data_IF_342574396507
#
_entry.id   IF_342574396507
#
_cell.length_a   1.000
_cell.length_b   1.000
_cell.length_c   1.000
_cell.angle_alpha   90.00
_cell.angle_beta   90.00
_cell.angle_gamma   90.00
#
_symmetry.space_group_name_H-M   'P 1'
#
loop_
_entity.id
_entity.type
_entity.pdbx_description
1 polymer ?
#
# COMPACT_ATOMS: atom_id res chain seq x y z
N UNK A 1 -1.26 34.83 16.00
CA UNK A 1 -2.37 34.07 16.59
C UNK A 1 -1.72 32.79 16.25
N UNK A 2 -0.50 32.33 16.68
CA UNK A 2 -0.03 30.74 16.33
C UNK A 2 -0.96 29.60 17.22
N UNK A 3 -1.49 28.81 16.94
CA UNK A 3 -1.90 27.25 16.94
C UNK A 3 -0.48 27.07 17.95
N UNK A 4 -0.83 26.20 19.01
CA UNK A 4 -0.04 25.32 19.22
C UNK A 4 0.31 23.82 18.71
N UNK A 5 0.16 24.19 17.54
CA UNK A 5 0.53 22.66 16.97
C UNK A 5 1.69 21.90 17.90
N UNK A 6 1.17 21.01 18.38
CA UNK A 6 1.71 20.14 19.37
C UNK A 6 2.97 19.21 18.48
N UNK A 7 4.19 19.51 18.53
CA UNK A 7 5.66 19.53 18.49
C UNK A 7 5.83 17.90 19.27
N UNK A 8 4.44 16.80 19.17
CA UNK A 8 5.11 15.81 19.70
C UNK A 8 6.39 15.40 18.84
N UNK A 9 7.13 15.25 19.84
CA UNK A 9 8.75 14.79 19.71
C UNK A 9 8.32 13.08 19.77
N UNK A 10 8.42 12.05 18.97
CA UNK A 10 8.13 11.09 19.43
C UNK A 10 9.34 10.47 20.47
N UNK A 11 9.87 10.40 21.42
CA UNK A 11 10.89 9.84 22.03
C UNK A 11 10.85 8.48 22.06
N UNK A 12 11.71 7.40 21.14
CA UNK A 12 12.25 6.41 20.60
C UNK A 12 12.19 5.43 22.01
N UNK A 13 12.39 5.80 23.38
CA UNK A 13 11.93 5.09 24.78
C UNK A 13 10.44 5.13 24.95
N UNK A 14 9.24 5.60 24.27
CA UNK A 14 8.14 5.91 25.08
C UNK A 14 6.88 4.25 24.63
N UNK A 15 6.11 3.48 25.93
CA UNK A 15 5.67 2.74 25.99
C UNK A 15 4.10 3.42 25.28
N UNK A 16 3.92 4.51 24.49
CA UNK A 16 2.93 4.96 23.85
C UNK A 16 2.79 4.04 22.48
N UNK A 17 1.61 3.66 22.63
CA UNK A 17 0.86 2.89 21.70
C UNK A 17 -0.17 4.32 20.47
N UNK A 18 0.63 4.35 19.50
CA UNK A 18 -0.75 5.61 18.53
C UNK A 18 -1.49 4.91 18.35
N UNK A 19 -1.55 3.29 17.94
CA UNK A 19 -2.82 2.87 17.29
C UNK A 19 -3.92 2.46 18.38
N UNK A 20 -3.61 3.06 19.93
CA UNK A 20 -4.61 2.92 21.01
C UNK A 20 -5.62 4.60 21.15
N UNK A 21 -4.60 5.13 20.28
CA UNK A 21 -5.58 6.62 20.51
C UNK A 21 -6.32 6.99 19.58
N UNK A 22 -7.21 7.41 19.68
CA UNK A 22 -8.27 7.70 18.83
C UNK A 22 -8.43 9.43 18.55
N UNK A 23 -7.68 10.14 19.03
CA UNK A 23 -7.52 11.43 18.48
C UNK A 23 -6.22 11.60 17.53
N UNK A 24 -5.44 10.32 17.43
CA UNK A 24 -4.14 10.19 16.84
C UNK A 24 -4.88 9.28 14.83
N UNK A 25 -5.16 10.05 14.12
CA UNK A 25 -5.13 9.50 12.74
C UNK A 25 -4.42 9.99 11.95
N UNK A 26 -3.62 10.62 11.83
CA UNK A 26 -2.79 11.15 10.71
C UNK A 26 -1.01 11.55 11.44
N UNK A 27 0.03 11.21 10.47
CA UNK A 27 1.23 11.64 10.64
C UNK A 27 2.17 11.84 9.36
N UNK A 28 2.23 13.08 9.62
CA UNK A 28 3.25 13.42 8.13
C UNK A 28 2.04 12.57 6.61
N UNK A 29 1.03 12.58 7.00
CA UNK A 29 0.35 11.97 5.74
C UNK A 29 -0.07 13.39 5.26
N UNK A 30 0.15 13.63 3.07
CA UNK A 30 -0.25 14.90 2.85
C UNK A 30 -2.04 14.78 2.93
N UNK A 31 -2.46 15.91 2.81
CA UNK A 31 -3.94 16.29 2.85
C UNK A 31 -4.64 15.43 1.53
N UNK A 32 -6.06 15.25 1.83
CA UNK A 32 -6.72 14.32 0.74
C UNK A 32 -6.93 15.56 -0.44
N UNK A 33 -7.00 14.87 -1.52
CA UNK A 33 -7.08 15.63 -2.83
C UNK A 33 -7.83 14.81 -3.82
N UNK A 34 -8.30 15.72 -5.14
CA UNK A 34 -8.45 14.21 -6.00
C UNK A 34 -7.61 13.37 -6.80
N UNK A 35 -7.75 12.35 -7.44
CA UNK A 35 -6.64 11.37 -7.58
C UNK A 35 -5.95 12.07 -9.00
N UNK A 36 -4.73 11.95 -8.81
CA UNK A 36 -3.61 12.78 -9.78
C UNK A 36 -2.77 11.82 -10.93
N UNK A 37 -2.84 11.49 -11.42
CA UNK A 37 -2.06 10.91 -12.73
C UNK A 37 -0.94 11.81 -12.84
N UNK A 38 0.32 11.47 -12.72
CA UNK A 38 1.72 12.48 -13.68
C UNK A 38 1.56 11.76 -14.94
N UNK A 39 1.55 12.64 -15.65
CA UNK A 39 1.71 12.13 -17.03
C UNK A 39 2.59 13.36 -17.51
N UNK A 40 3.85 12.92 -18.49
CA UNK A 40 4.88 13.68 -19.51
C UNK A 40 4.04 14.39 -20.46
N UNK A 41 2.74 13.48 -20.82
CA UNK A 41 2.54 14.82 -21.93
C UNK A 41 0.64 14.99 -21.76
N UNK A 42 0.12 16.22 -22.13
CA UNK A 42 -1.39 16.83 -22.40
C UNK A 42 -1.98 14.89 -22.86
N UNK A 43 -1.36 14.56 -24.28
CA UNK A 43 -2.34 13.66 -25.06
C UNK A 43 -2.24 12.32 -24.21
N UNK A 44 -1.03 12.01 -23.69
CA UNK A 44 -0.80 10.87 -22.65
C UNK A 44 -2.00 11.06 -22.05
N UNK A 45 -2.05 12.13 -21.22
CA UNK A 45 -3.26 12.46 -20.06
C UNK A 45 -5.00 11.43 -20.52
N UNK A 46 -4.58 12.41 -21.51
CA UNK A 46 -6.38 12.18 -22.19
C UNK A 46 -6.47 11.02 -22.39
N UNK A 47 -5.39 9.93 -23.06
CA UNK A 47 -5.44 8.85 -23.93
C UNK A 47 -6.19 7.89 -22.53
N UNK A 48 -5.10 8.14 -21.37
CA UNK A 48 -5.34 7.46 -19.64
C UNK A 48 -6.37 7.68 -19.91
N UNK A 49 -7.25 8.79 -19.28
CA UNK A 49 -8.17 8.85 -18.77
C UNK A 49 -9.50 8.32 -19.54
N UNK A 50 -9.41 8.67 -21.09
CA UNK A 50 -10.24 8.00 -22.37
C UNK A 50 -10.59 6.08 -22.19
N UNK A 51 -9.18 5.60 -21.82
CA UNK A 51 -8.82 4.28 -21.79
C UNK A 51 -9.90 3.94 -20.49
N UNK A 52 -9.83 4.52 -19.36
CA UNK A 52 -9.90 3.64 -18.36
C UNK A 52 -11.31 4.50 -17.37
N UNK A 53 -11.68 5.42 -18.09
CA UNK A 53 -13.38 5.84 -18.03
C UNK A 53 -14.17 5.31 -17.74
N UNK A 54 -14.20 3.73 -18.97
CA UNK A 54 -15.11 3.24 -19.41
C UNK A 54 -15.18 1.64 -18.77
N UNK A 55 -14.97 1.81 -17.45
CA UNK A 55 -14.84 0.33 -16.73
C UNK A 55 -16.69 0.73 -16.24
N UNK A 56 -17.28 -0.37 -16.48
CA UNK A 56 -18.16 -1.28 -16.34
C UNK A 56 -18.29 -1.68 -14.70
N UNK A 57 -19.24 -1.17 -13.72
CA UNK A 57 -19.40 -1.75 -12.33
C UNK A 57 -19.47 -3.38 -12.88
N UNK A 58 -20.34 -4.03 -13.65
CA UNK A 58 -20.57 -5.51 -14.15
C UNK A 58 -19.42 -6.17 -14.38
N UNK A 59 -18.34 -5.55 -14.97
CA UNK A 59 -17.07 -6.41 -14.90
C UNK A 59 -16.41 -6.81 -13.19
N UNK A 60 -16.89 -6.00 -12.43
CA UNK A 60 -16.67 -6.20 -10.70
C UNK A 60 -16.90 -7.63 -10.58
N UNK A 61 -18.20 -8.46 -10.84
CA UNK A 61 -18.85 -9.35 -10.73
C UNK A 61 -18.33 -10.68 -11.62
N UNK A 62 -17.38 -10.35 -12.41
CA UNK A 62 -16.53 -11.63 -12.64
C UNK A 62 -15.07 -11.48 -12.33
N UNK A 63 -15.08 -11.19 -10.97
CA UNK A 63 -13.88 -11.01 -10.38
C UNK A 63 -13.63 -12.66 -9.57
N UNK A 64 -12.77 -12.84 -9.89
CA UNK A 64 -11.76 -14.38 -9.37
C UNK A 64 -11.17 -14.02 -7.91
N UNK A 65 -12.22 -15.25 -7.42
CA UNK A 65 -11.42 -15.10 -6.17
C UNK A 65 -10.73 -16.60 -6.01
N UNK A 66 -10.44 -17.17 -6.40
CA UNK A 66 -9.92 -19.04 -6.33
C UNK A 66 -8.61 -18.43 -6.25
N UNK A 67 -7.58 -20.21 -6.48
CA UNK A 67 -6.49 -19.73 -6.34
C UNK A 67 -5.68 -19.18 -8.02
N UNK A 68 -6.30 -18.44 -8.71
CA UNK A 68 -6.12 -17.43 -10.03
C UNK A 68 -6.15 -16.00 -9.68
N UNK A 69 -6.57 -15.70 -8.77
CA UNK A 69 -6.92 -14.43 -7.75
C UNK A 69 -6.01 -13.63 -7.97
N UNK A 70 -4.31 -14.04 -7.20
CA UNK A 70 -2.95 -13.47 -7.38
C UNK A 70 -2.98 -13.02 -8.55
N UNK A 71 -3.04 -14.12 -9.79
CA UNK A 71 -2.39 -13.56 -10.66
C UNK A 71 -2.99 -12.36 -11.86
N UNK A 72 -4.43 -12.43 -11.64
CA UNK A 72 -5.42 -11.35 -11.55
C UNK A 72 -4.76 -10.13 -11.45
N UNK A 73 -4.95 -10.59 -9.77
CA UNK A 73 -4.93 -8.94 -9.16
C UNK A 73 -3.18 -8.66 -9.79
N UNK A 74 -2.49 -9.31 -9.86
CA UNK A 74 -1.08 -8.60 -10.81
C UNK A 74 -1.42 -8.30 -12.13
N UNK A 75 -2.19 -8.93 -12.65
CA UNK A 75 -1.75 -8.49 -14.19
C UNK A 75 -2.80 -6.92 -14.37
N UNK A 76 -4.14 -6.93 -13.23
CA UNK A 76 -4.57 -5.64 -12.90
C UNK A 76 -3.78 -4.60 -12.56
N UNK A 77 -3.16 -4.63 -11.65
CA UNK A 77 -2.24 -3.91 -11.30
C UNK A 77 -1.32 -3.38 -12.15
N UNK A 78 -0.44 -4.03 -13.19
CA UNK A 78 0.21 -3.97 -14.45
C UNK A 78 -0.69 -2.88 -15.03
N UNK A 79 -1.81 -3.63 -15.54
CA UNK A 79 -2.99 -2.30 -16.88
C UNK A 79 -2.53 -1.13 -15.87
N UNK A 80 -3.09 -0.58 -14.83
CA UNK A 80 -3.09 0.61 -14.43
C UNK A 80 -2.23 1.62 -14.50
N UNK A 81 -0.79 0.93 -14.43
CA UNK A 81 0.75 1.45 -14.42
C UNK A 81 0.63 2.10 -15.92
N UNK A 82 0.41 1.11 -17.11
CA UNK A 82 0.84 0.84 -18.09
C UNK A 82 0.45 2.13 -18.59
N UNK A 83 1.81 2.87 -19.43
CA UNK A 83 1.90 3.67 -20.27
C UNK A 83 1.42 5.23 -19.07
N UNK A 84 2.19 5.20 -17.57
CA UNK A 84 2.51 5.93 -16.66
C UNK A 84 3.92 6.08 -16.80
N UNK A 85 4.89 7.24 -17.44
CA UNK A 85 5.84 7.49 -17.04
C UNK A 85 6.75 7.68 -15.51
N UNK A 86 5.96 8.15 -14.48
CA UNK A 86 6.32 8.21 -13.45
C UNK A 86 5.58 7.50 -12.47
N UNK A 87 5.18 5.96 -12.59
CA UNK A 87 4.67 5.75 -12.02
C UNK A 87 5.29 3.97 -11.90
N UNK A 88 5.74 3.70 -10.35
CA UNK A 88 6.13 2.31 -10.41
C UNK A 88 4.72 1.70 -9.82
N UNK A 89 4.80 0.07 -10.22
CA UNK A 89 3.97 -0.80 -9.25
C UNK A 89 4.71 -1.32 -8.67
N UNK A 90 4.02 -0.97 -6.98
CA UNK A 90 4.99 -1.96 -5.75
C UNK A 90 3.77 -3.08 -5.80
N UNK A 91 3.48 -3.54 -6.13
CA UNK A 91 2.51 -5.29 -6.76
C UNK A 91 3.51 -5.93 -6.94
N UNK A 92 2.95 -6.88 -6.17
CA UNK A 92 4.33 -8.18 -6.34
C UNK A 92 4.22 -9.24 -4.93
N UNK A 93 5.72 -9.77 -4.82
CA UNK A 93 5.38 -10.85 -4.14
C UNK A 93 6.09 -10.11 -2.58
N UNK A 94 5.85 -9.97 -1.19
CA UNK A 94 6.50 -9.29 -0.34
C UNK A 94 6.69 -10.19 0.91
N UNK A 95 7.73 -9.89 1.27
CA UNK A 95 8.42 -11.16 2.59
C UNK A 95 7.41 -10.69 3.73
N UNK A 96 6.71 -11.45 4.49
CA UNK A 96 5.96 -10.97 5.36
C UNK A 96 6.16 -12.06 6.14
N UNK A 97 5.76 -11.72 7.73
CA UNK A 97 6.02 -12.59 8.84
C UNK A 97 4.38 -11.89 9.98
N UNK A 98 3.49 -13.14 9.74
CA UNK A 98 2.55 -12.96 11.29
C UNK A 98 2.96 -13.39 12.18
N UNK A 99 2.51 -12.18 13.23
CA UNK A 99 2.99 -12.44 14.58
C UNK A 99 1.93 -12.57 15.21
N UNK A 100 2.29 -13.13 16.68
CA UNK A 100 0.87 -12.96 17.26
C UNK A 100 -0.07 -11.90 17.88
N UNK A 101 0.78 -11.34 18.42
CA UNK A 101 0.75 -9.78 18.88
C UNK A 101 1.98 -8.82 18.36
N UNK A 102 1.73 -7.47 18.94
CA UNK A 102 2.92 -6.21 18.29
C UNK A 102 4.13 -6.67 18.93
N UNK A 103 4.30 -7.25 20.13
CA UNK A 103 5.56 -7.46 21.00
C UNK A 103 6.17 -8.79 20.87
N UNK A 104 6.20 -9.46 19.85
CA UNK A 104 6.18 -10.65 19.24
C UNK A 104 6.87 -10.43 17.92
N UNK A 105 6.69 -9.16 17.42
CA UNK A 105 7.62 -8.71 16.17
C UNK A 105 9.17 -8.66 16.69
N UNK A 106 10.33 -9.05 15.44
CA UNK A 106 11.47 -9.00 15.56
C UNK A 106 12.25 -7.59 15.63
N UNK A 107 12.98 -7.44 16.31
CA UNK A 107 13.65 -6.17 16.97
C UNK A 107 14.15 -5.20 15.57
N UNK A 108 14.44 -4.31 14.86
CA UNK A 108 14.74 -3.75 13.95
C UNK A 108 14.44 -4.25 12.46
N UNK A 109 13.19 -5.22 12.50
CA UNK A 109 13.21 -5.58 11.23
C UNK A 109 12.74 -4.61 10.19
N UNK A 110 12.82 -3.28 10.37
CA UNK A 110 12.65 -2.54 9.27
C UNK A 110 14.31 -1.75 8.94
N UNK A 111 15.30 -2.56 9.63
CA UNK A 111 17.05 -2.18 8.83
C UNK A 111 17.08 -2.86 7.61
N UNK A 112 17.73 -2.03 7.09
CA UNK A 112 18.31 -2.69 5.28
C UNK A 112 19.08 -4.04 5.29
N UNK A 113 20.20 -4.18 6.71
CA UNK A 113 20.58 -5.10 7.41
C UNK A 113 20.03 -6.88 7.91
N UNK A 114 18.70 -6.65 7.96
CA UNK A 114 17.98 -7.24 8.90
C UNK A 114 17.88 -8.33 7.82
N UNK A 115 17.93 -9.62 8.43
CA UNK A 115 17.51 -11.61 7.48
C UNK A 115 16.43 -11.35 8.23
N UNK A 116 15.54 -11.56 6.20
CA UNK A 116 14.48 -12.07 6.32
C UNK A 116 14.03 -13.10 5.36
N UNK A 117 15.18 -13.91 5.19
CA UNK A 117 15.47 -15.00 4.20
C UNK A 117 14.66 -16.02 5.14
N UNK A 118 14.35 -16.28 6.05
CA UNK A 118 13.48 -17.39 6.37
C UNK A 118 12.01 -16.70 6.50
N UNK A 119 11.23 -15.85 5.97
CA UNK A 119 10.39 -15.11 6.02
C UNK A 119 9.83 -15.53 4.55
N UNK A 120 8.31 -16.33 4.76
CA UNK A 120 7.60 -16.59 3.56
C UNK A 120 7.05 -15.54 2.44
N UNK A 121 6.35 -15.42 1.66
CA UNK A 121 5.96 -14.68 0.54
C UNK A 121 4.77 -14.01 0.38
N UNK A 122 4.03 -12.87 0.59
CA UNK A 122 2.47 -13.02 0.49
C UNK A 122 2.29 -12.25 -1.36
N UNK A 123 1.75 -12.51 -1.55
CA UNK A 123 0.76 -13.13 -1.57
C UNK A 123 1.58 -14.54 -1.89
N UNK A 124 1.26 -15.37 -1.21
CA UNK A 124 1.75 -16.99 -1.09
C UNK A 124 0.69 -17.94 -0.94
N UNK A 125 1.08 -19.14 -0.78
CA UNK A 125 0.37 -20.21 -0.35
C UNK A 125 -0.39 -20.13 0.86
N UNK A 126 -1.96 -20.01 0.85
CA UNK A 126 -2.53 -20.29 2.05
C UNK A 126 -2.21 -21.21 2.65
N UNK A 127 -1.63 -20.65 4.10
CA UNK A 127 -1.20 -21.08 5.11
C UNK A 127 -2.59 -21.30 5.57
N UNK A 128 -2.95 -23.11 5.70
CA UNK A 128 -4.32 -23.77 6.26
C UNK A 128 -4.17 -23.15 8.26
N UNK A 129 -4.85 -22.53 8.23
CA UNK A 129 -4.65 -22.67 10.30
C UNK A 129 -5.83 -23.68 10.65
#
# INVERSE_FOLDING_TARGET
>A
MASPLSQLVFSPNNCYKVWEDPSFFKWRKRDAHVSLHCHDTVEGSVRYWYQRSKVDFLVSKSAVWDDSAVSRALDCAAFWVKGLPFVNSLSGYWKFLLAPNPASVPPNFYDSTFQDSAWETLPGKQSVL
#
